data_IF_127571511956
#
_entry.id   IF_127571511956
#
_cell.length_a   1.000
_cell.length_b   1.000
_cell.length_c   1.000
_cell.angle_alpha   90.00
_cell.angle_beta   90.00
_cell.angle_gamma   90.00
#
_symmetry.space_group_name_H-M   'P 1'
#
loop_
_entity.id
_entity.type
_entity.pdbx_description
1 polymer ?
#
# COMPACT_ATOMS: atom_id res chain seq x y z
N UNK A 1 40.90 44.07 40.86
CA UNK A 1 41.33 43.22 40.30
C UNK A 1 40.49 42.57 39.34
N UNK A 2 41.19 41.85 38.21
CA UNK A 2 40.40 41.07 37.34
C UNK A 2 39.56 40.97 36.85
N UNK A 3 39.07 40.47 35.72
CA UNK A 3 39.30 40.22 34.35
C UNK A 3 38.09 39.88 33.71
N UNK A 4 38.57 39.92 32.20
CA UNK A 4 37.38 39.63 31.40
C UNK A 4 36.99 38.40 30.93
N UNK A 5 36.29 38.33 29.88
CA UNK A 5 35.92 36.86 29.52
C UNK A 5 36.41 36.07 28.36
N UNK A 6 36.64 34.86 28.81
CA UNK A 6 37.21 33.79 27.77
C UNK A 6 36.00 33.48 26.38
N UNK A 7 36.88 33.62 25.14
CA UNK A 7 37.46 32.88 24.00
C UNK A 7 37.84 31.88 23.78
N UNK A 8 36.68 31.22 23.32
CA UNK A 8 37.53 30.05 22.40
C UNK A 8 37.35 29.70 21.18
N UNK A 9 38.70 29.61 20.60
CA UNK A 9 38.35 29.29 19.00
C UNK A 9 38.35 28.03 18.11
N UNK A 10 37.53 27.95 17.00
CA UNK A 10 37.35 26.98 16.14
C UNK A 10 38.58 26.57 15.31
N UNK A 11 38.98 25.38 15.39
CA UNK A 11 39.62 25.10 14.58
C UNK A 11 39.57 23.90 13.81
N UNK A 12 39.19 24.43 12.25
CA UNK A 12 39.69 23.33 11.15
C UNK A 12 40.44 22.57 11.03
N UNK A 13 39.95 21.35 10.85
CA UNK A 13 41.15 19.96 10.52
C UNK A 13 41.20 20.00 9.14
N UNK A 14 41.94 20.05 8.21
CA UNK A 14 41.78 19.24 6.86
C UNK A 14 42.43 17.69 7.05
N UNK A 15 41.78 16.78 6.14
CA UNK A 15 42.70 15.59 6.03
C UNK A 15 42.77 14.83 4.98
N UNK A 16 43.04 14.68 3.71
CA UNK A 16 43.51 14.06 2.59
C UNK A 16 42.73 13.23 2.23
N UNK A 17 43.00 13.39 0.62
CA UNK A 17 42.55 12.67 -0.24
C UNK A 17 43.26 10.95 0.08
N UNK A 18 42.17 10.62 0.06
CA UNK A 18 42.68 9.05 -0.44
C UNK A 18 42.37 8.79 -2.35
N UNK A 19 43.71 7.74 -2.02
CA UNK A 19 44.25 7.76 -4.23
C UNK A 19 43.92 6.34 -4.21
N UNK A 20 42.70 5.83 -4.98
CA UNK A 20 42.59 4.34 -5.55
C UNK A 20 43.32 3.68 -6.25
N UNK A 21 44.41 2.90 -6.11
CA UNK A 21 44.89 2.08 -7.34
C UNK A 21 44.04 1.54 -8.89
N UNK A 22 44.06 2.20 -9.84
CA UNK A 22 43.85 1.75 -11.03
C UNK A 22 44.33 0.46 -11.36
N UNK A 23 43.31 -0.89 -11.01
CA UNK A 23 43.53 -1.91 -12.83
C UNK A 23 42.65 -2.84 -12.32
N UNK A 24 41.84 -3.01 -12.99
CA UNK A 24 41.03 -4.55 -13.42
C UNK A 24 40.39 -4.32 -14.88
N UNK A 25 40.35 -5.13 -15.47
CA UNK A 25 39.90 -5.75 -16.98
C UNK A 25 38.82 -4.76 -17.79
N UNK A 26 39.33 -4.49 -18.87
CA UNK A 26 38.08 -4.05 -20.21
C UNK A 26 37.41 -5.50 -20.22
N UNK A 27 36.10 -4.73 -20.47
CA UNK A 27 34.58 -5.96 -21.15
C UNK A 27 35.36 -6.41 -22.48
N UNK A 28 35.16 -7.74 -22.88
CA UNK A 28 35.38 -8.27 -24.38
C UNK A 28 34.35 -7.89 -25.22
N UNK A 29 34.60 -7.00 -26.12
CA UNK A 29 33.93 -6.52 -27.70
C UNK A 29 33.07 -7.43 -28.25
N UNK A 30 31.55 -7.24 -28.48
CA UNK A 30 31.14 -8.15 -29.20
C UNK A 30 30.94 -8.22 -30.70
N UNK A 31 30.90 -9.48 -30.68
CA UNK A 31 31.17 -10.59 -32.11
C UNK A 31 30.24 -10.33 -33.13
N UNK A 32 30.57 -9.81 -34.50
CA UNK A 32 29.69 -9.71 -35.61
C UNK A 32 28.94 -10.59 -35.78
N UNK A 33 27.69 -10.48 -36.60
CA UNK A 33 26.98 -11.43 -36.96
C UNK A 33 27.52 -12.17 -38.31
N UNK A 34 27.31 -13.37 -38.19
CA UNK A 34 27.59 -14.16 -40.03
C UNK A 34 26.57 -14.00 -40.55
N UNK A 35 26.86 -13.70 -41.58
CA UNK A 35 25.92 -14.03 -42.84
C UNK A 35 26.09 -15.40 -43.45
N UNK A 36 25.35 -16.19 -43.88
CA UNK A 36 24.69 -16.94 -45.13
C UNK A 36 23.46 -16.96 -45.23
N UNK A 37 23.54 -17.03 -47.05
CA UNK A 37 22.06 -16.85 -47.51
C UNK A 37 21.64 -17.87 -47.70
N UNK A 38 20.24 -17.64 -47.78
CA UNK A 38 18.84 -18.49 -48.96
C UNK A 38 18.96 -20.26 -48.89
N UNK A 39 18.26 -20.62 -48.32
CA UNK A 39 16.98 -20.90 -49.57
C UNK A 39 15.44 -21.04 -48.42
N UNK A 40 14.18 -21.16 -49.04
CA UNK A 40 12.81 -21.44 -48.61
C UNK A 40 12.15 -20.45 -48.62
N UNK A 41 11.35 -20.34 -49.85
CA UNK A 41 9.76 -20.27 -50.00
C UNK A 41 9.18 -19.63 -48.99
N UNK A 42 8.32 -18.55 -49.34
CA UNK A 42 7.05 -17.82 -48.45
C UNK A 42 5.75 -18.65 -49.14
N UNK A 43 5.32 -19.41 -47.95
CA UNK A 43 3.82 -19.67 -48.04
C UNK A 43 3.79 -18.72 -46.54
N UNK A 44 2.30 -18.27 -47.16
CA UNK A 44 1.43 -17.85 -46.53
C UNK A 44 0.50 -17.86 -45.30
N UNK A 45 0.84 -19.13 -44.44
CA UNK A 45 -0.12 -19.38 -43.72
C UNK A 45 -0.89 -19.25 -42.57
N UNK A 46 -2.11 -19.20 -42.64
CA UNK A 46 -3.40 -18.36 -41.54
C UNK A 46 -2.79 -18.64 -40.23
N UNK A 47 -3.25 -17.93 -39.55
CA UNK A 47 -3.80 -17.71 -37.85
C UNK A 47 -4.54 -18.30 -37.35
N UNK A 48 -3.86 -19.42 -36.84
CA UNK A 48 -4.79 -20.07 -36.10
C UNK A 48 -4.64 -19.89 -34.31
N UNK A 49 -5.70 -18.78 -33.64
CA UNK A 49 -5.73 -18.77 -32.27
C UNK A 49 -5.45 -20.30 -31.33
N UNK A 50 -4.97 -19.50 -30.40
CA UNK A 50 -4.79 -20.90 -29.15
C UNK A 50 -5.75 -21.19 -28.24
N UNK A 51 -6.00 -22.08 -27.99
CA UNK A 51 -7.13 -22.61 -27.46
C UNK A 51 -7.14 -22.76 -26.21
N UNK A 52 -7.96 -21.49 -25.40
CA UNK A 52 -7.43 -21.64 -23.93
C UNK A 52 -8.47 -22.60 -22.93
N UNK A 53 -8.65 -23.83 -23.26
CA UNK A 53 -9.97 -24.32 -22.67
C UNK A 53 -9.15 -26.40 -22.32
N UNK A 54 -8.96 -26.40 -21.29
CA UNK A 54 -9.03 -27.83 -20.56
C UNK A 54 -8.77 -27.68 -19.33
N UNK A 55 -7.35 -27.03 -18.86
CA UNK A 55 -6.97 -26.84 -17.68
C UNK A 55 -7.29 -26.29 -16.23
N UNK A 56 -7.67 -24.95 -16.25
CA UNK A 56 -8.08 -23.82 -15.63
C UNK A 56 -8.79 -23.76 -14.63
N UNK A 57 -10.77 -24.59 -15.19
CA UNK A 57 -11.63 -23.90 -14.49
C UNK A 57 -11.48 -24.17 -12.81
N UNK A 58 -10.31 -25.90 -12.65
CA UNK A 58 -10.50 -25.88 -10.92
C UNK A 58 -9.55 -24.85 -9.88
N UNK A 59 -9.01 -24.02 -10.64
CA UNK A 59 -8.27 -22.97 -9.48
C UNK A 59 -8.97 -21.54 -10.06
N UNK A 60 -9.97 -21.08 -10.67
CA UNK A 60 -10.72 -20.44 -11.25
C UNK A 60 -12.07 -20.07 -10.27
N UNK A 61 -12.77 -21.25 -10.16
CA UNK A 61 -13.72 -21.35 -9.06
C UNK A 61 -13.48 -21.37 -7.43
N UNK A 62 -12.26 -21.38 -7.19
CA UNK A 62 -12.11 -21.49 -5.71
C UNK A 62 -11.83 -19.80 -5.50
N UNK A 63 -11.37 -18.95 -6.36
CA UNK A 63 -10.59 -17.88 -6.25
C UNK A 63 -11.53 -16.71 -6.01
N UNK A 64 -12.98 -17.35 -7.05
CA UNK A 64 -14.41 -16.82 -7.21
C UNK A 64 -15.16 -16.51 -5.96
N UNK A 65 -15.07 -17.96 -5.49
CA UNK A 65 -15.57 -18.00 -3.64
C UNK A 65 -15.23 -17.43 -2.54
N UNK A 66 -13.87 -17.75 -2.75
CA UNK A 66 -12.73 -16.98 -1.59
C UNK A 66 -12.73 -15.65 -0.73
N UNK A 67 -13.11 -14.74 -2.64
CA UNK A 67 -13.12 -13.19 -2.47
C UNK A 67 -14.58 -12.75 -1.60
N UNK A 68 -15.46 -13.75 -1.39
CA UNK A 68 -16.83 -13.23 -1.00
C UNK A 68 -17.18 -14.61 0.19
N UNK A 69 -16.24 -15.17 0.71
CA UNK A 69 -16.23 -15.75 1.72
C UNK A 69 -15.47 -15.40 3.08
N UNK A 70 -15.96 -14.24 3.51
CA UNK A 70 -14.49 -13.95 4.42
C UNK A 70 -13.15 -13.95 4.66
N UNK A 71 -13.09 -12.65 4.25
CA UNK A 71 -10.93 -13.01 4.60
C UNK A 71 -10.96 -13.43 6.39
N UNK A 72 -9.95 -13.23 6.22
CA UNK A 72 -9.03 -13.56 7.71
C UNK A 72 -8.73 -11.74 8.10
N UNK A 73 -9.85 -11.45 8.36
CA UNK A 73 -9.93 -10.31 9.06
C UNK A 73 -9.64 -10.29 10.30
N UNK A 74 -8.67 -9.40 10.93
CA UNK A 74 -8.25 -8.80 11.74
C UNK A 74 -7.46 -10.44 12.76
N UNK A 75 -7.05 -11.00 12.07
CA UNK A 75 -5.94 -12.31 12.59
C UNK A 75 -4.39 -11.41 13.01
N UNK A 76 -3.52 -11.64 13.54
CA UNK A 76 -2.38 -11.42 13.89
C UNK A 76 -1.68 -10.93 12.30
N UNK A 77 -1.23 -9.52 12.28
CA UNK A 77 -0.63 -9.34 11.21
C UNK A 77 -1.70 -9.03 9.52
N UNK A 78 -2.99 -9.13 9.90
CA UNK A 78 -3.51 -8.93 8.80
C UNK A 78 -4.36 -7.29 8.97
N UNK A 79 -4.55 -6.87 8.04
CA UNK A 79 -5.15 -5.36 8.25
C UNK A 79 -6.45 -5.33 9.11
N UNK A 80 -6.38 -4.14 10.00
CA UNK A 80 -7.66 -3.63 10.65
C UNK A 80 -8.25 -2.83 10.73
N UNK A 81 -7.35 -1.62 10.56
CA UNK A 81 -7.96 -0.30 10.57
C UNK A 81 -7.67 0.42 9.42
N UNK A 82 -7.71 1.53 9.05
CA UNK A 82 -7.19 2.59 7.99
C UNK A 82 -7.68 4.35 8.48
N UNK A 83 -7.00 4.82 8.40
CA UNK A 83 -6.98 6.34 9.06
C UNK A 83 -6.11 7.40 7.84
N UNK A 84 -6.92 8.40 7.93
CA UNK A 84 -6.32 9.85 7.13
C UNK A 84 -5.74 10.85 8.05
N UNK A 85 -4.76 11.46 7.75
CA UNK A 85 -3.81 12.16 8.62
C UNK A 85 -4.67 13.60 7.85
N UNK A 86 -5.40 14.56 8.11
CA UNK A 86 -5.76 15.37 7.29
C UNK A 86 -5.48 16.44 8.04
N UNK A 87 -4.88 17.96 7.42
CA UNK A 87 -4.58 19.29 7.33
C UNK A 87 -6.41 20.37 8.15
N UNK A 88 -7.76 19.38 7.41
CA UNK A 88 -8.52 19.82 7.41
C UNK A 88 -9.67 18.55 7.91
N UNK A 89 -9.32 18.47 8.74
CA UNK A 89 -10.70 17.03 9.13
C UNK A 89 -11.80 17.28 8.42
N UNK A 90 -12.26 18.75 9.15
CA UNK A 90 -13.91 18.75 8.48
C UNK A 90 -14.15 18.30 7.18
N UNK A 91 -13.17 19.35 6.62
CA UNK A 91 -13.51 19.19 4.96
C UNK A 91 -13.04 17.95 4.72
N UNK A 92 -12.34 16.94 4.85
CA UNK A 92 -11.71 15.70 4.58
C UNK A 92 -13.04 14.79 4.68
N UNK A 93 -14.08 14.90 5.80
CA UNK A 93 -14.63 14.10 6.20
C UNK A 93 -15.46 14.65 5.57
N UNK A 94 -16.45 15.99 5.48
CA UNK A 94 -17.39 16.41 4.08
C UNK A 94 -17.18 15.53 2.59
N UNK A 95 -15.69 15.37 2.56
CA UNK A 95 -15.55 14.97 1.10
C UNK A 95 -15.62 13.29 0.99
N UNK A 96 -15.45 12.34 1.53
CA UNK A 96 -15.63 11.06 2.07
C UNK A 96 -16.34 11.02 2.11
N UNK A 97 -17.68 11.59 3.27
CA UNK A 97 -18.96 11.14 3.44
C UNK A 97 -19.70 11.47 2.36
N UNK A 98 -19.82 12.31 1.45
CA UNK A 98 -20.52 12.30 0.58
C UNK A 98 -19.98 11.70 -0.89
N UNK A 99 -18.71 10.93 -0.95
CA UNK A 99 -18.25 9.93 -1.79
C UNK A 99 -19.21 9.19 -1.78
N UNK A 100 -18.98 8.16 -0.62
CA UNK A 100 -19.20 6.95 0.12
C UNK A 100 -20.34 6.78 0.54
N UNK A 101 -21.20 8.00 1.02
CA UNK A 101 -22.23 7.93 1.63
C UNK A 101 -22.19 7.42 3.07
N UNK A 102 -20.65 7.80 3.59
CA UNK A 102 -20.75 7.80 4.90
C UNK A 102 -20.93 8.46 5.60
N UNK A 103 -21.14 8.23 7.20
CA UNK A 103 -21.14 9.75 8.37
C UNK A 103 -20.00 9.55 9.38
N UNK A 104 -19.79 10.79 9.82
CA UNK A 104 -18.70 11.38 10.35
C UNK A 104 -19.11 11.60 11.41
N UNK A 105 -18.54 10.92 12.86
CA UNK A 105 -18.82 11.46 14.08
C UNK A 105 -17.66 12.12 14.46
N UNK A 106 -17.40 12.97 14.63
CA UNK A 106 -16.22 13.92 15.60
C UNK A 106 -16.24 13.48 17.56
N UNK A 107 -15.65 12.75 17.47
CA UNK A 107 -14.88 12.03 19.53
C UNK A 107 -14.87 13.27 20.50
N UNK A 108 -14.53 14.35 19.44
CA UNK A 108 -14.18 15.89 20.95
C UNK A 108 -13.18 16.09 21.05
N UNK A 109 -13.08 16.99 21.49
CA UNK A 109 -11.03 17.39 21.92
C UNK A 109 -10.55 16.56 22.44
N UNK A 110 -11.13 16.08 23.38
CA UNK A 110 -10.67 14.37 24.86
C UNK A 110 -9.35 13.19 23.31
N UNK A 111 -10.15 13.20 22.15
CA UNK A 111 -9.73 12.49 21.25
C UNK A 111 -8.69 12.93 20.20
N UNK A 112 -9.12 14.57 20.43
CA UNK A 112 -7.69 15.18 19.48
C UNK A 112 -8.73 15.51 18.66
N UNK A 113 -9.91 15.59 18.34
CA UNK A 113 -10.56 15.24 16.89
C UNK A 113 -10.51 14.21 16.09
N UNK A 114 -10.14 13.15 16.54
CA UNK A 114 -10.22 12.02 15.56
C UNK A 114 -11.90 11.55 15.38
N UNK A 115 -12.43 11.75 14.02
CA UNK A 115 -13.47 11.89 13.74
C UNK A 115 -13.91 10.36 13.32
N UNK A 116 -14.62 9.73 14.23
CA UNK A 116 -14.66 7.99 13.20
C UNK A 116 -15.55 8.43 11.49
N UNK A 117 -15.40 7.40 11.11
CA UNK A 117 -16.24 7.36 9.66
C UNK A 117 -17.06 5.68 9.76
N UNK A 118 -18.78 5.98 9.34
CA UNK A 118 -19.48 4.84 9.23
C UNK A 118 -19.92 4.48 8.19
N UNK A 119 -20.61 3.36 7.63
CA UNK A 119 -21.24 3.28 6.77
C UNK A 119 -22.24 2.04 7.55
N UNK A 120 -23.81 2.50 7.20
CA UNK A 120 -24.83 1.93 7.50
C UNK A 120 -24.56 1.32 9.04
N UNK A 121 -24.38 2.45 9.67
CA UNK A 121 -24.20 1.97 11.47
C UNK A 121 -22.85 1.15 11.30
N UNK A 122 -21.88 1.12 10.88
CA UNK A 122 -20.79 0.27 10.81
C UNK A 122 -19.40 1.14 11.06
N UNK A 123 -18.86 0.93 11.74
CA UNK A 123 -17.27 1.53 11.94
C UNK A 123 -16.46 0.96 10.60
N UNK A 124 -15.77 2.19 9.39
CA UNK A 124 -15.21 1.55 8.27
C UNK A 124 -13.73 2.50 7.87
N UNK A 125 -13.45 3.69 8.68
CA UNK A 125 -12.21 4.21 8.37
C UNK A 125 -12.37 5.76 9.86
N UNK A 126 -11.26 6.31 10.11
CA UNK A 126 -11.35 7.43 10.95
C UNK A 126 -10.29 8.87 9.87
N UNK A 127 -10.57 9.45 10.24
CA UNK A 127 -9.90 10.95 9.81
C UNK A 127 -9.20 12.10 11.05
N UNK A 128 -8.42 11.71 11.26
CA UNK A 128 -7.43 12.56 12.58
C UNK A 128 -6.56 13.77 11.66
N UNK A 129 -6.43 14.70 12.69
CA UNK A 129 -5.24 15.82 12.43
C UNK A 129 -3.86 15.22 12.17
N UNK A 130 -3.40 16.05 11.48
CA UNK A 130 -2.29 15.73 10.90
C UNK A 130 -1.28 16.26 11.77
N UNK A 131 -0.17 15.79 11.99
CA UNK A 131 1.44 16.26 13.22
C UNK A 131 1.49 17.26 12.10
N UNK A 132 2.05 16.92 11.06
CA UNK A 132 2.87 17.80 10.28
C UNK A 132 1.89 17.69 8.78
N UNK A 133 1.74 19.37 8.35
CA UNK A 133 1.24 19.54 7.38
C UNK A 133 1.98 19.68 6.16
N UNK A 134 3.35 19.71 6.49
CA UNK A 134 4.52 19.99 4.99
C UNK A 134 4.37 18.22 4.66
N UNK A 135 3.68 17.07 4.88
CA UNK A 135 3.39 16.24 4.11
C UNK A 135 2.46 15.90 3.47
N UNK A 136 2.65 15.40 1.97
CA UNK A 136 0.94 15.27 1.63
C UNK A 136 0.18 13.80 2.09
N UNK A 137 -0.74 14.26 2.47
CA UNK A 137 -2.32 13.89 3.46
C UNK A 137 -2.01 12.05 2.51
N UNK A 138 -2.05 10.88 3.49
CA UNK A 138 -1.94 9.58 2.93
C UNK A 138 -3.00 8.90 4.21
N UNK A 139 -3.41 8.00 3.47
CA UNK A 139 -4.15 7.02 4.01
C UNK A 139 -3.30 5.65 4.74
N UNK A 140 -2.92 5.53 6.00
CA UNK A 140 -2.11 4.23 6.76
C UNK A 140 -3.36 3.27 7.25
N UNK A 141 -2.42 2.13 6.27
CA UNK A 141 -3.21 0.76 6.83
C UNK A 141 -2.46 0.68 8.16
N UNK A 142 -3.62 -0.51 9.44
CA UNK A 142 -2.72 -0.74 10.36
C UNK A 142 -3.44 -2.10 10.57
N UNK A 143 -1.95 -2.57 10.79
CA UNK A 143 -1.80 -4.24 10.45
C UNK A 143 -2.23 -4.94 12.07
N UNK A 144 -2.80 -5.52 12.44
CA UNK A 144 -3.12 -6.38 13.65
C UNK A 144 -2.07 -6.60 14.30
N UNK A 145 -1.13 -6.39 16.07
CA UNK A 145 -0.75 -6.96 16.80
C UNK A 145 -1.27 -7.02 17.83
N UNK A 146 -0.98 -8.53 18.60
CA UNK A 146 -1.06 -8.83 20.09
C UNK A 146 0.29 -8.60 20.68
N UNK A 147 1.11 -8.30 20.29
CA UNK A 147 2.23 -7.52 21.10
C UNK A 147 2.93 -6.44 20.59
N UNK A 148 2.27 -5.27 20.44
CA UNK A 148 2.86 -4.03 19.59
C UNK A 148 4.80 -3.85 20.04
N UNK A 149 4.69 -4.01 21.12
CA UNK A 149 5.84 -3.88 21.64
C UNK A 149 6.89 -5.22 21.28
N UNK A 150 7.08 -6.16 21.21
CA UNK A 150 7.78 -6.86 20.81
C UNK A 150 7.49 -6.99 18.64
N UNK A 151 6.29 -6.71 18.50
CA UNK A 151 6.33 -6.36 17.02
C UNK A 151 7.13 -5.08 16.23
N UNK A 152 7.38 -4.14 17.43
CA UNK A 152 8.30 -2.76 17.34
C UNK A 152 9.75 -3.92 17.06
N UNK A 153 9.96 -4.12 18.28
CA UNK A 153 11.31 -4.64 17.89
C UNK A 153 11.83 -5.74 16.85
N UNK A 154 11.17 -6.73 16.19
CA UNK A 154 11.08 -6.89 15.23
C UNK A 154 11.18 -6.42 14.09
N UNK A 155 10.50 -5.31 13.78
CA UNK A 155 10.46 -4.49 12.66
C UNK A 155 11.94 -3.83 12.85
N UNK A 156 12.26 -3.21 13.68
CA UNK A 156 13.83 -2.70 13.81
C UNK A 156 14.68 -3.78 13.43
N UNK A 157 14.45 -5.20 14.35
CA UNK A 157 15.60 -6.23 13.31
C UNK A 157 15.28 -6.37 11.91
N UNK A 158 14.34 -6.55 11.73
CA UNK A 158 13.75 -6.23 9.93
C UNK A 158 14.64 -5.39 9.48
N UNK A 159 14.93 -4.27 9.53
CA UNK A 159 14.98 -3.06 8.90
C UNK A 159 14.48 -2.14 8.67
N UNK A 160 13.07 -2.23 9.50
CA UNK A 160 12.04 -0.86 9.29
C UNK A 160 12.52 0.04 10.67
N UNK A 161 11.74 1.79 9.90
CA UNK A 161 11.98 2.16 10.85
C UNK A 161 10.94 2.91 11.89
N UNK A 162 11.08 3.14 12.96
CA UNK A 162 10.22 3.49 13.87
C UNK A 162 9.84 5.24 13.17
N UNK A 163 8.03 5.25 13.09
CA UNK A 163 8.41 6.85 12.55
C UNK A 163 7.70 7.61 14.16
N UNK A 164 6.45 6.18 14.34
CA UNK A 164 6.17 6.94 16.09
C UNK A 164 5.97 5.99 16.68
N UNK A 165 6.80 5.88 18.01
CA UNK A 165 6.79 5.15 18.95
C UNK A 165 5.70 4.39 19.57
N UNK A 166 5.79 3.46 19.80
CA UNK A 166 4.03 2.77 20.32
C UNK A 166 3.74 3.53 21.60
N UNK A 167 2.44 4.16 21.44
CA UNK A 167 1.58 5.03 22.28
C UNK A 167 0.32 4.13 22.93
N UNK A 168 -0.43 4.68 23.85
CA UNK A 168 -1.48 4.28 24.15
C UNK A 168 -2.50 5.12 23.73
N UNK A 169 -3.67 4.84 22.55
CA UNK A 169 -5.10 5.64 22.36
C UNK A 169 -5.94 5.29 23.19
N UNK A 170 -5.90 6.13 24.65
CA UNK A 170 -6.91 5.86 25.53
C UNK A 170 -6.76 4.16 25.95
N UNK A 171 -7.80 3.50 26.16
CA UNK A 171 -7.99 2.34 26.46
C UNK A 171 -8.93 1.25 25.02
N UNK A 172 -8.75 2.24 24.26
CA UNK A 172 -9.37 1.82 22.99
C UNK A 172 -8.20 1.11 22.00
N UNK A 173 -6.63 1.47 22.26
CA UNK A 173 -6.00 0.78 21.17
C UNK A 173 -4.16 1.05 21.84
N UNK A 174 -3.20 0.41 21.31
CA UNK A 174 -1.94 1.03 21.52
C UNK A 174 -1.67 0.98 19.67
N UNK A 175 -0.90 2.37 19.37
CA UNK A 175 -0.47 1.94 18.01
C UNK A 175 0.91 2.65 18.32
N UNK A 176 1.75 1.97 16.94
CA UNK A 176 2.92 2.97 16.57
C UNK A 176 2.81 2.76 14.82
N UNK A 177 3.64 3.91 14.31
CA UNK A 177 4.19 4.19 13.04
C UNK A 177 5.32 3.29 12.45
N UNK A 178 5.53 2.98 10.96
CA UNK A 178 6.54 2.83 10.58
C UNK A 178 7.12 3.10 9.18
N UNK A 179 7.85 2.69 8.96
CA UNK A 179 8.43 2.76 7.21
C UNK A 179 9.12 1.52 7.23
N UNK A 180 9.05 0.61 5.83
CA UNK A 180 9.64 -0.68 5.67
C UNK A 180 11.25 -0.42 4.96
N UNK A 181 11.35 -1.60 4.65
CA UNK A 181 13.05 -0.83 4.57
C UNK A 181 13.04 -0.52 2.67
N UNK A 182 11.62 -0.18 2.36
CA UNK A 182 11.86 0.38 0.53
C UNK A 182 11.26 1.68 0.48
N UNK A 183 10.67 2.07 2.04
CA UNK A 183 10.41 3.36 2.47
C UNK A 183 8.80 3.72 2.31
N UNK A 184 7.97 2.56 2.49
CA UNK A 184 6.44 2.05 2.19
C UNK A 184 5.74 2.71 3.83
N UNK A 185 5.33 3.54 4.25
CA UNK A 185 4.55 3.95 5.11
C UNK A 185 3.55 3.01 5.78
N UNK A 186 3.31 2.41 7.23
CA UNK A 186 2.39 1.39 7.57
C UNK A 186 2.13 2.01 8.84
N UNK A 187 0.80 1.06 9.67
CA UNK A 187 0.99 1.17 11.11
C UNK A 187 0.48 -0.02 11.61
N UNK A 188 1.05 -0.55 13.35
CA UNK A 188 0.67 -1.87 13.38
C UNK A 188 -0.75 -1.05 14.84
N UNK A 189 -1.27 -1.82 14.90
CA UNK A 189 -2.32 -1.62 16.06
C UNK A 189 -2.38 -2.94 17.30
N UNK A 190 -2.30 -2.71 18.34
CA UNK A 190 -3.02 -3.77 19.50
C UNK A 190 -4.02 -3.34 19.92
N UNK A 191 -4.90 -4.32 19.08
CA UNK A 191 -6.37 -4.18 19.81
C UNK A 191 -6.61 -3.94 21.99
N UNK A 192 -7.34 -3.06 22.22
CA UNK A 192 -7.77 -3.23 23.25
C UNK A 192 -9.73 -2.90 23.48
N UNK A 193 -10.16 -1.70 23.74
CA UNK A 193 -11.87 -2.20 23.28
C UNK A 193 -12.42 -1.74 22.13
N UNK A 194 -11.28 -1.08 21.42
CA UNK A 194 -11.58 -0.69 20.04
C UNK A 194 -11.39 -2.06 19.06
N UNK A 195 -12.56 -2.80 18.52
CA UNK A 195 -12.60 -3.76 18.04
C UNK A 195 -12.05 -3.82 15.89
N UNK A 196 -11.55 -2.73 14.96
CA UNK A 196 -11.06 -2.77 14.23
C UNK A 196 -12.14 -2.25 13.26
N UNK A 197 -12.40 -2.37 11.80
CA UNK A 197 -13.29 -1.98 10.87
C UNK A 197 -14.63 -2.88 11.59
N UNK A 198 -15.82 -2.41 11.47
CA UNK A 198 -17.11 -3.18 11.67
C UNK A 198 -17.82 -3.82 10.09
N UNK A 199 -17.26 -3.26 9.10
CA UNK A 199 -17.45 -3.59 7.71
C UNK A 199 -16.10 -3.57 6.92
N UNK A 200 -15.31 -4.14 6.03
CA UNK A 200 -14.16 -4.81 4.86
C UNK A 200 -14.51 -5.70 4.48
N UNK A 201 -14.38 -5.17 3.15
CA UNK A 201 -14.11 -6.56 1.90
C UNK A 201 -15.64 -6.28 0.94
N UNK A 202 -16.23 -5.25 1.10
CA UNK A 202 -17.69 -4.50 0.54
C UNK A 202 -17.86 -3.40 0.13
N UNK A 203 -18.78 -3.03 -0.69
CA UNK A 203 -19.31 -1.68 -0.69
C UNK A 203 -18.96 -1.01 0.20
N UNK A 204 -18.68 0.52 0.07
CA UNK A 204 -18.70 1.69 1.65
C UNK A 204 -17.63 1.05 2.28
N UNK A 205 -16.45 0.03 2.14
CA UNK A 205 -15.75 -0.19 3.28
C UNK A 205 -14.22 -0.19 2.38
N UNK A 206 -13.22 -0.56 2.96
CA UNK A 206 -11.94 -1.40 2.23
C UNK A 206 -12.17 -2.17 2.22
N UNK A 207 -11.71 -2.78 0.44
CA UNK A 207 -12.35 -4.14 0.12
C UNK A 207 -10.68 -4.47 0.11
N UNK A 208 -10.26 -3.86 -0.35
CA UNK A 208 -8.45 -4.02 -0.52
C UNK A 208 -7.09 -3.18 0.06
N UNK A 209 -6.12 -3.71 0.14
CA UNK A 209 -5.22 -3.13 0.19
C UNK A 209 -3.53 -3.37 -0.97
N UNK A 210 -2.96 -3.00 -1.30
CA UNK A 210 -1.99 -2.87 -2.23
C UNK A 210 -0.42 -2.12 -1.96
N UNK A 211 0.50 -2.71 -2.06
CA UNK A 211 1.82 -2.45 -1.47
C UNK A 211 1.97 -2.20 -3.18
N UNK A 212 2.48 -0.55 -3.50
CA UNK A 212 3.48 -0.27 -4.93
C UNK A 212 4.41 -0.30 -4.15
N UNK A 213 5.62 -0.96 -5.10
CA UNK A 213 6.95 -0.80 -4.78
C UNK A 213 7.84 -0.89 -6.62
N UNK A 214 8.93 -0.89 -6.13
CA UNK A 214 9.92 -0.94 -7.08
C UNK A 214 10.36 -2.53 -7.45
N UNK A 215 10.31 -3.23 -6.54
CA UNK A 215 11.08 -4.61 -5.88
C UNK A 215 10.29 -5.73 -5.11
N UNK A 216 9.72 -6.51 -5.30
CA UNK A 216 8.65 -7.11 -4.18
C UNK A 216 9.96 -7.75 -3.04
N UNK A 217 10.78 -8.27 -3.49
CA UNK A 217 11.87 -9.23 -2.39
C UNK A 217 12.24 -8.72 -1.06
N UNK A 218 12.55 -7.41 -1.16
CA UNK A 218 12.82 -7.06 0.20
C UNK A 218 11.85 -6.64 1.00
N UNK A 219 10.64 -5.90 0.55
CA UNK A 219 9.13 -6.18 1.50
C UNK A 219 8.58 -7.27 1.62
N UNK A 220 8.72 -8.14 0.86
CA UNK A 220 8.25 -9.61 1.33
C UNK A 220 8.66 -10.86 2.19
N UNK A 221 10.61 -10.15 2.29
CA UNK A 221 11.30 -10.65 3.46
C UNK A 221 11.21 -9.97 4.82
N UNK A 222 10.77 -8.85 4.72
CA UNK A 222 10.69 -7.62 5.73
C UNK A 222 9.26 -8.65 6.09
N UNK A 223 7.94 -8.80 5.64
CA UNK A 223 6.76 -8.83 6.53
C UNK A 223 6.59 -10.46 6.98
N UNK A 224 7.29 -10.84 6.11
CA UNK A 224 7.41 -12.45 6.14
C UNK A 224 8.44 -12.63 7.69
N UNK A 225 9.17 -11.99 7.88
CA UNK A 225 9.92 -11.58 8.78
C UNK A 225 9.32 -11.50 10.45
N UNK A 226 8.55 -10.04 10.32
CA UNK A 226 7.50 -9.04 11.04
C UNK A 226 5.89 -10.10 11.36
N UNK A 227 5.50 -10.37 10.61
CA UNK A 227 4.08 -10.91 10.98
C UNK A 227 4.06 -12.24 10.76
N UNK A 228 4.94 -13.22 9.57
CA UNK A 228 4.86 -14.26 9.49
C UNK A 228 3.61 -14.65 8.56
N UNK A 229 3.99 -13.40 7.19
CA UNK A 229 3.12 -13.58 6.34
C UNK A 229 3.48 -14.39 5.04
N UNK A 230 2.55 -15.44 4.43
CA UNK A 230 3.32 -15.95 2.81
C UNK A 230 2.46 -15.53 1.70
N UNK A 231 3.13 -15.89 0.89
CA UNK A 231 2.78 -15.11 -0.42
C UNK A 231 2.30 -16.21 -1.69
N UNK A 232 1.58 -15.65 -2.58
CA UNK A 232 1.19 -16.44 -3.56
C UNK A 232 1.21 -15.67 -4.71
N UNK A 233 2.18 -15.86 -5.86
CA UNK A 233 1.87 -15.19 -7.47
C UNK A 233 1.28 -15.52 -7.92
N UNK A 234 0.85 -14.70 -9.19
CA UNK A 234 -0.26 -14.63 -10.17
C UNK A 234 -0.09 -14.24 -11.01
N UNK A 235 0.04 -14.87 -12.28
CA UNK A 235 0.72 -14.24 -13.47
C UNK A 235 -0.41 -13.32 -14.08
N UNK A 236 -0.06 -12.18 -14.26
CA UNK A 236 -0.69 -10.98 -14.96
C UNK A 236 -1.22 -10.67 -16.20
N UNK A 237 -0.50 -11.77 -16.92
CA UNK A 237 -0.89 -11.82 -18.22
C UNK A 237 -0.35 -10.30 -19.25
N UNK A 238 -0.23 -10.89 -20.26
CA UNK A 238 0.10 -9.33 -21.10
C UNK A 238 1.67 -9.44 -21.27
N UNK A 239 2.53 -8.53 -21.45
CA UNK A 239 3.73 -7.70 -21.60
C UNK A 239 4.03 -7.46 -20.21
N UNK A 240 3.41 -7.96 -19.32
CA UNK A 240 3.64 -7.34 -17.95
C UNK A 240 5.13 -8.81 -17.26
N UNK A 241 6.12 -8.66 -16.98
CA UNK A 241 7.28 -9.84 -16.36
C UNK A 241 7.05 -10.09 -14.99
N UNK A 242 6.45 -9.24 -14.48
CA UNK A 242 6.72 -9.37 -12.70
C UNK A 242 5.26 -9.96 -12.39
N UNK A 243 5.07 -10.72 -11.83
CA UNK A 243 3.77 -11.23 -11.13
C UNK A 243 2.96 -10.59 -10.11
N UNK A 244 1.84 -10.29 -10.17
CA UNK A 244 1.04 -10.22 -9.20
C UNK A 244 1.51 -11.11 -7.29
N UNK A 245 1.94 -10.20 -6.74
CA UNK A 245 1.70 -11.07 -5.31
C UNK A 245 1.06 -10.96 -4.67
N UNK A 246 -0.13 -12.08 -4.31
CA UNK A 246 -0.45 -12.22 -3.34
C UNK A 246 -0.44 -11.89 -1.48
N UNK A 247 -1.00 -11.12 -1.09
CA UNK A 247 0.24 -11.76 0.85
C UNK A 247 -1.35 -12.10 1.50
N UNK A 248 -1.11 -13.21 2.52
CA UNK A 248 -1.99 -14.08 3.12
C UNK A 248 -1.11 -14.02 4.66
N UNK A 249 -2.31 -13.67 5.89
CA UNK A 249 -1.68 -13.47 7.26
C UNK A 249 -1.17 -15.05 7.64
N UNK A 250 -0.60 -15.24 8.34
CA UNK A 250 0.18 -16.11 8.70
C UNK A 250 -0.72 -17.31 9.55
N UNK A 251 -0.61 -18.64 9.14
CA UNK A 251 -1.32 -19.63 8.91
C UNK A 251 -2.99 -19.60 8.19
N UNK A 252 -3.26 -18.44 7.43
CA UNK A 252 -4.48 -18.24 6.64
C UNK A 252 -4.19 -19.16 4.92
N UNK A 253 -5.74 -19.05 4.14
CA UNK A 253 -5.12 -19.32 2.91
C UNK A 253 -5.85 -18.51 1.74
N UNK A 254 -6.21 -17.61 2.39
CA UNK A 254 -6.72 -16.02 1.96
C UNK A 254 -6.10 -15.03 2.24
N UNK A 255 -5.66 -14.04 0.96
CA UNK A 255 -5.37 -12.81 1.38
C UNK A 255 -6.29 -11.81 1.31
N UNK A 256 -5.64 -10.86 1.73
CA UNK A 256 -6.16 -9.65 2.35
C UNK A 256 -5.44 -8.64 1.35
N UNK A 257 -4.25 -8.92 0.41
CA UNK A 257 -3.67 -7.61 -0.02
C UNK A 257 -3.26 -8.22 -1.52
N UNK A 258 -2.18 -7.48 -2.08
CA UNK A 258 -1.18 -7.82 -2.83
C UNK A 258 0.34 -6.71 -2.73
N UNK A 259 0.48 -7.18 -4.00
CA UNK A 259 2.32 -6.22 -4.17
C UNK A 259 2.29 -5.71 -5.31
N UNK A 260 2.00 -5.20 -5.88
CA UNK A 260 2.00 -4.37 -7.54
C UNK A 260 3.50 -3.76 -7.63
N UNK A 261 4.39 -4.21 -8.60
CA UNK A 261 5.45 -3.73 -9.16
C UNK A 261 4.75 -2.58 -10.21
N UNK A 262 5.60 -1.83 -9.75
CA UNK A 262 5.92 -0.13 -10.25
C UNK A 262 6.75 0.15 -10.20
N UNK A 263 7.81 -0.21 -11.40
CA UNK A 263 9.12 0.44 -12.06
C UNK A 263 9.59 1.62 -13.00
N UNK A 264 7.92 1.87 -13.31
CA UNK A 264 8.24 3.02 -14.70
C UNK A 264 7.37 4.03 -14.21
N UNK A 265 6.42 4.73 -13.13
CA UNK A 265 6.06 5.37 -13.13
C UNK A 265 6.82 6.78 -12.26
N UNK A 266 8.33 5.99 -11.51
CA UNK A 266 8.98 6.79 -10.35
C UNK A 266 8.41 6.94 -9.10
N UNK A 267 6.90 6.40 -8.80
CA UNK A 267 6.50 6.89 -7.24
C UNK A 267 7.50 6.09 -6.02
N UNK A 268 6.78 6.34 -5.26
CA UNK A 268 7.61 6.27 -4.13
C UNK A 268 6.85 5.51 -3.58
N UNK A 269 7.38 4.07 -2.88
CA UNK A 269 6.71 3.13 -2.57
C UNK A 269 5.63 3.34 -1.13
N UNK A 270 4.89 2.81 -1.29
CA UNK A 270 3.55 2.96 -0.71
C UNK A 270 2.57 1.98 -0.45
N UNK A 271 1.80 1.65 0.64
CA UNK A 271 0.25 1.31 0.51
C UNK A 271 -0.89 2.09 0.12
N UNK A 272 -1.30 1.18 -0.71
CA UNK A 272 -2.95 1.82 -1.40
C UNK A 272 -3.96 1.15 -0.99
N UNK A 273 -5.20 1.91 -0.82
CA UNK A 273 -6.27 1.79 0.13
C UNK A 273 -7.62 1.81 -1.56
N UNK A 274 -7.85 0.36 -1.19
CA UNK A 274 -9.11 0.46 -2.53
C UNK A 274 -10.43 0.48 -1.22
N UNK A 275 -11.41 1.70 -1.72
CA UNK A 275 -12.90 1.26 -0.83
C UNK A 275 -14.03 0.79 -2.20
N UNK A 276 -14.33 0.06 -1.95
CA UNK A 276 -15.52 -0.85 -2.47
C UNK A 276 -16.87 0.44 -2.77
N UNK A 277 -17.08 0.28 -4.22
CA UNK A 277 -17.82 1.13 -4.48
C UNK A 277 -18.98 0.40 -5.76
N UNK A 278 -20.41 0.82 -5.61
CA UNK A 278 -21.32 0.41 -6.65
C UNK A 278 -20.68 0.78 -8.26
N UNK A 279 -19.74 2.12 -8.63
CA UNK A 279 -19.48 2.43 -9.67
C UNK A 279 -18.51 3.09 -9.64
N UNK A 280 -17.39 3.02 -10.03
CA UNK A 280 -15.81 3.86 -9.89
C UNK A 280 -16.18 4.80 -10.40
N UNK A 281 -16.73 5.00 -11.95
CA UNK A 281 -16.91 6.04 -12.87
C UNK A 281 -17.49 6.96 -11.80
N UNK A 282 -19.20 6.49 -11.46
CA UNK A 282 -19.29 7.40 -11.23
C UNK A 282 -18.87 7.95 -9.69
N UNK A 283 -18.11 7.38 -9.20
CA UNK A 283 -17.40 7.75 -7.83
C UNK A 283 -16.26 8.39 -8.23
N UNK A 284 -15.46 8.08 -9.25
CA UNK A 284 -14.59 8.95 -10.21
C UNK A 284 -15.52 11.06 -10.24
N UNK A 285 -15.95 10.65 -11.17
CA UNK A 285 -16.85 11.98 -11.63
C UNK A 285 -17.47 12.80 -10.36
N UNK A 286 -18.03 12.54 -9.49
CA UNK A 286 -18.32 12.79 -8.36
C UNK A 286 -16.78 13.21 -7.54
N UNK A 287 -15.86 12.86 -7.46
CA UNK A 287 -14.49 12.71 -6.56
C UNK A 287 -14.28 14.24 -7.14
N UNK A 288 -14.29 14.24 -8.83
CA UNK A 288 -13.46 15.53 -9.64
C UNK A 288 -14.76 16.75 -9.47
N UNK A 289 -15.79 16.52 -9.29
CA UNK A 289 -16.33 17.73 -9.18
C UNK A 289 -17.04 18.06 -7.70
N UNK A 290 -16.10 17.61 -6.65
CA UNK A 290 -15.90 18.36 -5.60
C UNK A 290 -14.19 18.39 -5.05
N UNK A 291 -13.51 18.86 -6.35
CA UNK A 291 -12.46 19.21 -6.17
C UNK A 291 -11.16 18.43 -6.08
N UNK A 292 -11.82 17.17 -6.46
CA UNK A 292 -10.23 16.09 -6.08
C UNK A 292 -10.07 15.71 -7.39
N UNK A 293 -9.49 14.91 -7.99
CA UNK A 293 -8.63 14.28 -8.90
C UNK A 293 -8.58 13.37 -9.80
N UNK A 294 -8.47 12.21 -10.88
CA UNK A 294 -8.30 11.42 -11.16
C UNK A 294 -6.25 11.45 -11.32
N UNK A 295 -5.83 10.63 -10.92
CA UNK A 295 -4.71 10.38 -11.12
C UNK A 295 -3.94 9.11 -11.90
N UNK A 296 -4.94 8.16 -12.51
CA UNK A 296 -4.44 7.31 -13.57
C UNK A 296 -6.00 7.23 -14.13
N UNK A 297 -5.80 6.93 -15.87
CA UNK A 297 -6.63 5.75 -16.12
C UNK A 297 -7.33 4.46 -15.70
N UNK A 298 -8.52 4.72 -15.60
CA UNK A 298 -9.44 3.65 -14.92
C UNK A 298 -8.22 2.38 -15.61
N UNK A 299 -8.46 1.49 -14.45
CA UNK A 299 -8.25 -0.03 -14.81
C UNK A 299 -9.11 -1.08 -14.57
N UNK A 300 -9.73 -1.99 -15.33
CA UNK A 300 -10.51 -3.23 -15.41
C UNK A 300 -9.88 -4.60 -15.62
N UNK A 301 -9.84 -5.35 -14.83
CA UNK A 301 -9.11 -6.59 -14.87
C UNK A 301 -10.74 -7.67 -15.09
N UNK A 302 -10.53 -8.47 -15.83
CA UNK A 302 -11.87 -9.20 -16.28
C UNK A 302 -11.81 -10.29 -14.40
N UNK A 303 -12.82 -10.43 -13.98
CA UNK A 303 -13.24 -11.43 -13.21
C UNK A 303 -12.40 -10.99 -11.69
N UNK A 304 -11.48 -9.76 -11.61
CA UNK A 304 -11.78 -9.16 -10.47
C UNK A 304 -12.19 -7.72 -10.12
N UNK A 305 -12.37 -7.24 -11.05
CA UNK A 305 -13.26 -5.69 -10.77
C UNK A 305 -12.14 -4.76 -11.78
N UNK A 306 -13.25 -3.53 -11.73
CA UNK A 306 -13.09 -2.19 -12.01
C UNK A 306 -12.53 -0.65 -10.94
N UNK A 307 -11.49 -0.37 -10.77
CA UNK A 307 -11.14 0.56 -10.62
C UNK A 307 -10.22 1.97 -10.99
N UNK A 308 -10.83 3.50 -10.14
CA UNK A 308 -10.29 4.45 -10.45
C UNK A 308 -9.56 4.89 -9.60
N UNK A 309 -7.94 5.59 -10.06
CA UNK A 309 -7.54 6.20 -8.78
C UNK A 309 -7.96 7.02 -8.88
N UNK A 310 -7.39 7.87 -7.24
CA UNK A 310 -7.91 9.20 -6.78
C UNK A 310 -7.21 9.99 -5.91
N UNK A 311 -7.08 11.00 -6.48
CA UNK A 311 -6.76 12.14 -4.92
C UNK A 311 -7.62 13.10 -4.42
N UNK A 312 -8.08 13.19 -3.20
CA UNK A 312 -8.79 14.51 -2.06
C UNK A 312 -8.18 15.62 -2.85
N UNK A 313 -9.12 16.56 -2.35
CA UNK A 313 -8.53 17.55 -2.76
C UNK A 313 -7.69 18.85 -1.91
N UNK A 314 -7.15 17.75 -1.10
CA UNK A 314 -5.65 17.83 -0.35
C UNK A 314 -4.32 17.00 -0.91
N UNK A 315 -5.01 16.24 -1.96
CA UNK A 315 -4.20 15.59 -2.62
C UNK A 315 -3.64 13.90 -1.98
N UNK A 316 -4.39 13.73 -1.31
CA UNK A 316 -4.55 12.00 -0.33
C UNK A 316 -4.85 11.18 -1.36
N UNK A 317 -3.87 10.17 -1.86
CA UNK A 317 -4.15 9.25 -2.83
C UNK A 317 -5.68 8.17 -2.13
N UNK A 318 -6.74 7.80 -2.74
CA UNK A 318 -7.22 6.38 -2.69
C UNK A 318 -7.70 5.67 -4.19
N UNK A 319 -8.19 4.69 -4.42
CA UNK A 319 -8.59 3.86 -5.61
C UNK A 319 -10.23 3.64 -4.66
N UNK A 320 -11.33 3.97 -5.77
CA UNK A 320 -13.02 3.45 -5.97
C UNK A 320 -12.61 2.35 -6.60
N UNK A 321 -12.78 1.36 -6.33
CA UNK A 321 -13.05 0.24 -6.49
C UNK A 321 -14.50 -0.93 -6.58
N UNK A 322 -14.78 -1.12 -8.24
CA UNK A 322 -16.03 -1.63 -7.83
C UNK A 322 -15.87 -3.24 -8.55
N UNK A 323 -16.55 -4.27 -7.61
CA UNK A 323 -16.47 -5.58 -7.74
C UNK A 323 -16.83 -6.04 -8.97
N UNK A 324 -16.16 -7.47 -9.00
CA UNK A 324 -16.77 -8.04 -10.50
C UNK A 324 -18.61 -8.38 -10.73
N UNK A 325 -18.73 -7.88 -11.63
CA UNK A 325 -20.60 -8.76 -11.77
C UNK A 325 -20.76 -10.15 -11.41
#
# INVERSE_FOLDING_TARGET
MRSGPVGARIHHRHVSRIRVPSRLGRPPRPTKPGRRDRDGSAEIGHNRPLNWQSEDRRYHGLLLRKLSEMAPQFVEGAPYWVDLSAADVPAAADFYCRLFGWEATDLGEEAGHYTNLTYQGQEVAAIGPAFNTDVTPQWITYFKSNALYDTTKAIEAAGGVVRMPPMDVFDQTSIAQFTDPVGAEFAVSQPKKHTGAGRWGDVGSVCWVELHLRQAEPSVSFYQRVFGWTTRNMPMGGDHEDPYTLLIPSGQDDSFGGIYIDDQSGQTPRWWVYFGVEDHEAAAAKAVEMGGSRLAEPMSVPEVGSWSVLADPSGSMFCAFTPPN
#
